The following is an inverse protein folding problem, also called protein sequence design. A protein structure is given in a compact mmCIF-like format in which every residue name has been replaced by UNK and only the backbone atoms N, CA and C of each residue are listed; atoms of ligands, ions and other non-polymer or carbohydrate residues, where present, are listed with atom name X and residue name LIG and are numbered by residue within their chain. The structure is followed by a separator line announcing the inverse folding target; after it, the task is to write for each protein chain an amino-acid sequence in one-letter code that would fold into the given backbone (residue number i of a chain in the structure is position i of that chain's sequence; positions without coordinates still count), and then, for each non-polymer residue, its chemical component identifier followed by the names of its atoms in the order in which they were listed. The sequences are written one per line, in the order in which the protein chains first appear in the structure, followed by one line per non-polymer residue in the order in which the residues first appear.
data_IF_157998721747
#
_entry.id   IF_157998721747
#
_cell.length_a   1.000
_cell.length_b   1.000
_cell.length_c   1.000
_cell.angle_alpha   90.00
_cell.angle_beta   90.00
_cell.angle_gamma   90.00
#
_symmetry.space_group_name_H-M   'P 1'
#
loop_
_entity.id
_entity.type
_entity.pdbx_description
1 polymer ?
#
# COMPACT_ATOMS: atom_id res chain seq x y z
N UNK A 1 -7.48 -6.16 -25.06
CA UNK A 1 -8.40 -5.57 -25.28
C UNK A 1 -9.76 -5.71 -25.12
N UNK A 2 -10.18 -7.05 -25.54
CA UNK A 2 -11.59 -7.48 -25.63
C UNK A 2 -12.56 -7.70 -24.63
N UNK A 3 -11.87 -7.31 -23.25
CA UNK A 3 -12.76 -6.84 -21.83
C UNK A 3 -13.26 -5.64 -21.69
N UNK A 4 -12.67 -4.93 -22.89
CA UNK A 4 -13.16 -3.48 -22.64
C UNK A 4 -13.77 -2.92 -23.27
N UNK A 5 -14.11 -4.20 -24.74
CA UNK A 5 -15.36 -3.51 -25.31
C UNK A 5 -16.96 -3.06 -24.98
N UNK A 6 -17.40 -4.12 -24.07
CA UNK A 6 -18.74 -3.89 -23.75
C UNK A 6 -18.28 -3.23 -22.33
N UNK A 7 -17.56 -2.75 -21.40
CA UNK A 7 -17.57 -1.91 -20.60
C UNK A 7 -17.30 -0.28 -20.96
N UNK A 8 -16.93 -0.16 -22.35
CA UNK A 8 -16.74 1.49 -23.13
C UNK A 8 -18.07 1.27 -23.79
N UNK A 9 -19.04 0.10 -24.28
CA UNK A 9 -20.43 0.41 -24.90
C UNK A 9 -20.77 0.94 -23.30
N UNK A 10 -21.28 0.57 -22.04
CA UNK A 10 -21.63 0.59 -20.80
C UNK A 10 -21.77 1.89 -20.53
N UNK A 11 -20.81 2.33 -20.55
CA UNK A 11 -20.05 3.94 -20.49
C UNK A 11 -20.29 5.07 -21.43
N UNK A 12 -20.52 4.72 -22.33
CA UNK A 12 -20.84 5.44 -22.99
C UNK A 12 -22.80 5.65 -22.81
N UNK A 13 -23.30 4.51 -22.97
CA UNK A 13 -24.96 4.32 -22.69
C UNK A 13 -24.90 4.87 -21.27
N UNK A 14 -24.38 4.73 -20.30
CA UNK A 14 -24.58 5.46 -18.94
C UNK A 14 -24.31 7.07 -18.87
N UNK A 15 -23.87 7.33 -19.80
CA UNK A 15 -23.77 8.54 -20.13
C UNK A 15 -25.15 9.56 -20.26
N UNK A 16 -25.58 9.00 -21.34
CA UNK A 16 -27.26 9.70 -21.68
C UNK A 16 -28.22 9.16 -20.57
N UNK A 17 -28.36 7.63 -20.48
CA UNK A 17 -29.46 7.39 -19.14
C UNK A 17 -28.70 7.91 -17.85
N UNK A 18 -27.86 8.83 -17.60
CA UNK A 18 -27.64 9.56 -16.43
C UNK A 18 -28.34 11.44 -16.22
N UNK A 19 -27.93 11.61 -17.67
CA UNK A 19 -27.97 13.29 -17.93
C UNK A 19 -29.25 13.85 -17.49
N UNK A 20 -30.26 13.31 -17.29
CA UNK A 20 -31.81 13.32 -16.67
C UNK A 20 -31.02 13.85 -14.90
N UNK A 21 -30.70 12.62 -14.43
CA UNK A 21 -29.82 13.31 -13.09
C UNK A 21 -28.95 13.66 -12.69
N UNK A 22 -27.89 14.36 -13.78
CA UNK A 22 -26.86 15.45 -13.72
C UNK A 22 -27.39 16.10 -13.46
N UNK A 23 -28.24 16.76 -14.43
CA UNK A 23 -29.02 17.86 -14.40
C UNK A 23 -30.11 18.68 -13.43
N UNK A 24 -30.46 17.40 -12.99
CA UNK A 24 -30.98 18.01 -11.60
C UNK A 24 -29.55 18.53 -10.19
N UNK A 25 -29.59 19.65 -10.39
CA UNK A 25 -28.18 19.97 -9.33
C UNK A 25 -28.87 19.91 -8.05
N UNK A 26 -28.86 18.52 -7.45
CA UNK A 26 -28.76 18.63 -5.73
C UNK A 26 -27.47 18.06 -5.61
N UNK A 27 -27.05 18.68 -4.00
CA UNK A 27 -25.99 18.25 -3.38
C UNK A 27 -25.49 16.76 -3.71
N UNK A 28 -24.67 16.48 -4.63
CA UNK A 28 -24.57 15.06 -4.52
C UNK A 28 -23.21 15.06 -3.90
N UNK A 29 -23.99 13.93 -2.91
CA UNK A 29 -22.82 12.84 -1.96
C UNK A 29 -22.30 12.05 -2.55
N UNK A 30 -22.21 11.56 -3.61
CA UNK A 30 -22.60 10.27 -4.12
C UNK A 30 -20.63 9.99 -4.75
N UNK A 31 -20.30 9.07 -3.53
CA UNK A 31 -18.67 8.49 -3.44
C UNK A 31 -18.67 7.82 -4.29
N UNK A 32 -17.84 7.14 -5.18
CA UNK A 32 -17.12 6.13 -5.44
C UNK A 32 -15.55 5.50 -4.81
N UNK A 33 -15.81 4.43 -3.95
CA UNK A 33 -14.49 4.21 -3.44
C UNK A 33 -13.50 2.75 -4.08
N UNK A 34 -12.58 3.18 -4.06
CA UNK A 34 -11.42 1.39 -4.84
C UNK A 34 -10.32 1.49 -4.86
N UNK A 35 -9.34 0.34 -4.97
CA UNK A 35 -8.24 0.19 -5.04
C UNK A 35 -8.14 -0.16 -5.86
N UNK A 36 -7.58 -1.26 -6.70
CA UNK A 36 -7.49 -1.30 -8.16
C UNK A 36 -8.61 -2.07 -8.98
N UNK A 37 -9.79 -2.07 -7.76
CA UNK A 37 -10.98 -2.94 -8.73
C UNK A 37 -11.64 -4.38 -8.27
N UNK A 38 -10.57 -4.64 -7.58
CA UNK A 38 -9.89 -6.15 -7.04
C UNK A 38 -9.34 -6.42 -5.42
N UNK A 39 -9.20 -5.16 -4.91
CA UNK A 39 -8.26 -5.78 -3.66
C UNK A 39 -9.32 -4.66 -3.08
N UNK A 40 -9.14 -5.22 -1.45
CA UNK A 40 -9.96 -4.27 -0.17
C UNK A 40 -9.24 -4.78 1.13
N UNK A 41 -8.42 -4.09 1.12
CA UNK A 41 -7.01 -4.53 2.44
C UNK A 41 -6.38 -3.74 2.78
N UNK A 42 -6.11 -1.95 1.90
CA UNK A 42 -5.72 -1.10 2.49
C UNK A 42 -6.39 0.37 2.73
N UNK A 43 -5.64 1.20 2.52
CA UNK A 43 -6.51 2.31 2.65
C UNK A 43 -7.86 2.92 2.15
N UNK A 44 -8.04 2.20 1.25
CA UNK A 44 -9.52 2.91 0.17
C UNK A 44 -10.19 1.42 1.26
N UNK A 45 -10.29 0.35 1.71
CA UNK A 45 -11.16 -0.22 2.69
C UNK A 45 -11.24 0.30 3.94
N UNK A 46 -10.04 0.75 4.39
CA UNK A 46 -10.28 1.60 5.80
C UNK A 46 -10.99 2.61 5.67
N UNK A 47 -10.72 3.34 4.72
CA UNK A 47 -11.79 5.09 4.03
C UNK A 47 -13.40 4.47 4.10
N UNK A 48 -13.61 3.44 3.33
CA UNK A 48 -14.59 3.25 3.34
C UNK A 48 -15.30 2.34 4.41
N UNK A 49 -15.07 1.60 5.05
CA UNK A 49 -15.65 1.59 6.19
C UNK A 49 -15.73 2.53 7.26
N UNK A 50 -14.94 3.54 7.35
CA UNK A 50 -14.88 4.97 8.13
C UNK A 50 -15.99 5.55 7.60
N UNK A 51 -16.02 6.07 6.41
CA UNK A 51 -17.46 6.38 6.09
C UNK A 51 -18.53 6.04 6.04
N UNK A 52 -18.83 4.91 6.02
CA UNK A 52 -19.89 4.07 6.20
C UNK A 52 -20.87 4.05 7.55
N UNK A 53 -19.55 3.57 8.57
CA UNK A 53 -19.98 4.19 10.24
C UNK A 53 -20.23 5.25 10.42
N UNK A 54 -19.43 6.01 10.03
CA UNK A 54 -19.39 7.65 11.09
C UNK A 54 -20.08 8.42 9.73
N UNK A 55 -20.48 8.92 8.77
CA UNK A 55 -20.92 9.18 7.56
C UNK A 55 -21.98 9.00 6.92
N UNK A 56 -22.98 8.33 7.26
CA UNK A 56 -24.14 7.15 6.69
C UNK A 56 -25.24 8.42 5.57
N UNK A 57 -25.24 9.98 6.09
CA UNK A 57 -25.59 10.16 4.89
C UNK A 57 -24.26 10.67 3.68
N UNK A 58 -23.33 9.90 3.49
CA UNK A 58 -22.99 10.01 2.23
C UNK A 58 -23.25 8.74 2.11
N UNK A 59 -23.83 8.92 0.37
CA UNK A 59 -23.97 7.54 -0.46
C UNK A 59 -22.63 7.00 -1.14
N UNK A 60 -22.14 6.30 -0.03
CA UNK A 60 -20.51 6.26 -0.54
C UNK A 60 -20.63 4.47 -1.24
N UNK A 61 -20.38 3.95 -2.11
CA UNK A 61 -20.07 2.93 -2.74
C UNK A 61 -18.71 2.54 -3.15
N UNK A 62 -18.57 0.50 -2.60
CA UNK A 62 -17.09 0.33 -3.30
C UNK A 62 -17.27 -0.86 -4.28
N UNK A 63 -15.95 -0.09 -4.80
CA UNK A 63 -15.89 -0.78 -6.50
C UNK A 63 -15.28 -1.97 -6.49
N UNK A 64 -15.60 -3.17 -6.59
CA UNK A 64 -15.08 -4.49 -6.56
C UNK A 64 -15.15 -5.69 -7.45
N UNK A 65 -14.64 -6.33 -7.97
CA UNK A 65 -15.40 -7.70 -8.79
C UNK A 65 -15.55 -8.88 -8.28
N UNK A 66 -16.73 -9.49 -8.23
CA UNK A 66 -17.10 -10.19 -7.84
C UNK A 66 -16.37 -11.50 -7.56
N UNK A 67 -15.34 -12.44 -8.30
CA UNK A 67 -14.20 -13.04 -7.85
C UNK A 67 -12.82 -12.30 -6.92
N UNK A 68 -13.40 -11.47 -6.23
CA UNK A 68 -12.08 -10.87 -5.59
C UNK A 68 -12.25 -11.87 -4.15
N UNK A 69 -11.23 -12.36 -3.91
CA UNK A 69 -11.11 -13.14 -2.42
C UNK A 69 -11.49 -11.94 -1.37
N UNK A 70 -11.06 -10.81 -1.30
CA UNK A 70 -11.33 -9.82 -0.57
C UNK A 70 -12.99 -9.35 -0.19
N UNK A 71 -13.76 -9.51 -1.11
CA UNK A 71 -15.02 -9.19 -1.10
C UNK A 71 -15.68 -9.82 0.01
N UNK A 72 -15.47 -11.03 0.65
CA UNK A 72 -16.17 -11.52 1.71
C UNK A 72 -15.67 -10.35 3.27
N UNK A 73 -14.39 -9.61 2.93
CA UNK A 73 -14.75 -8.10 4.54
C UNK A 73 -15.45 -7.32 4.60
N UNK A 74 -15.97 -7.31 2.67
CA UNK A 74 -16.89 -6.45 3.15
C UNK A 74 -18.64 -6.47 2.91
N UNK A 75 -19.07 -7.58 3.10
CA UNK A 75 -19.93 -8.71 2.88
C UNK A 75 -21.45 -8.03 3.63
N UNK A 76 -20.85 -7.31 4.81
CA UNK A 76 -22.15 -6.52 5.51
C UNK A 76 -22.85 -5.19 4.89
N UNK A 77 -21.72 -4.81 3.89
CA UNK A 77 -22.13 -3.84 2.94
C UNK A 77 -22.61 -4.01 1.49
N UNK A 78 -22.95 -4.88 1.33
CA UNK A 78 -23.35 -5.76 -0.12
C UNK A 78 -24.46 -4.82 -0.72
N UNK A 79 -25.39 -4.10 -0.52
CA UNK A 79 -26.00 -2.98 -1.29
C UNK A 79 -24.97 -2.22 -1.42
N UNK A 80 -23.98 -1.50 -0.88
CA UNK A 80 -23.10 -0.66 -1.28
C UNK A 80 -22.08 -0.75 -2.14
N UNK A 81 -22.13 -2.60 -2.79
CA UNK A 81 -21.19 -2.92 -3.82
C UNK A 81 -21.09 -2.59 -4.79
N UNK A 82 -20.42 -2.30 -5.45
CA UNK A 82 -20.57 -2.02 -7.41
C UNK A 82 -19.64 -3.58 -7.87
N UNK A 83 -20.17 -4.07 -8.82
CA UNK A 83 -19.10 -4.86 -9.43
C UNK A 83 -18.09 -3.82 -10.60
N UNK A 84 -17.02 -4.33 -10.79
CA UNK A 84 -16.22 -3.55 -11.40
C UNK A 84 -16.43 -3.67 -12.97
N UNK A 85 -16.16 -2.53 -13.35
CA UNK A 85 -16.69 -3.03 -15.56
C UNK A 85 -18.41 -3.18 -15.67
N UNK A 86 -19.08 -3.25 -14.69
CA UNK A 86 -20.41 -3.20 -14.70
C UNK A 86 -21.16 -2.15 -15.08
N UNK A 87 -22.62 -1.92 -15.87
CA UNK A 87 -23.44 -1.07 -16.34
C UNK A 87 -23.69 0.01 -14.80
N UNK A 88 -23.77 -0.72 -14.00
CA UNK A 88 -23.85 0.33 -12.62
C UNK A 88 -22.87 1.12 -12.41
N UNK A 89 -21.42 0.14 -12.39
CA UNK A 89 -20.28 1.18 -12.37
C UNK A 89 -20.28 2.29 -12.97
N UNK A 90 -20.61 1.76 -14.33
CA UNK A 90 -20.35 3.30 -15.59
C UNK A 90 -21.53 4.41 -14.98
N UNK A 91 -22.84 3.96 -14.41
CA UNK A 91 -24.00 4.59 -14.06
C UNK A 91 -23.76 5.75 -13.22
N UNK A 92 -23.15 5.16 -11.72
CA UNK A 92 -22.23 5.87 -10.79
C UNK A 92 -21.10 6.67 -10.97
N UNK A 93 -20.40 6.18 -11.47
CA UNK A 93 -18.93 6.89 -12.01
C UNK A 93 -19.98 8.36 -13.23
N UNK A 94 -20.69 8.27 -13.36
CA UNK A 94 -21.14 9.35 -14.41
C UNK A 94 -21.51 10.78 -13.24
N UNK A 95 -22.37 9.70 -12.29
CA UNK A 95 -23.48 10.65 -11.27
C UNK A 95 -22.39 10.96 -9.85
N UNK A 96 -21.31 10.57 -9.49
CA UNK A 96 -20.55 10.45 -8.36
C UNK A 96 -19.77 11.65 -8.80
N UNK A 97 -19.67 12.79 -7.81
CA UNK A 97 -19.28 13.84 -7.41
C UNK A 97 -17.60 13.63 -6.92
N UNK A 98 -17.49 12.53 -6.29
CA UNK A 98 -16.27 12.21 -5.26
C UNK A 98 -15.98 10.69 -5.79
N UNK A 99 -14.16 10.68 -5.96
CA UNK A 99 -13.92 9.64 -6.60
C UNK A 99 -12.52 9.48 -5.86
N UNK A 100 -12.40 8.38 -5.38
CA UNK A 100 -11.69 7.99 -4.12
C UNK A 100 -10.46 7.02 -4.65
N UNK A 101 -9.25 7.14 -4.70
CA UNK A 101 -8.94 6.04 -5.24
C UNK A 101 -7.41 5.47 -4.50
N UNK A 102 -6.83 4.39 -4.30
CA UNK A 102 -5.42 4.24 -3.79
C UNK A 102 -4.38 3.87 -4.32
N UNK A 103 -4.50 3.95 -6.05
CA UNK A 103 -3.59 3.98 -7.11
C UNK A 103 -3.58 4.87 -8.22
N UNK A 104 -3.07 4.68 -8.75
CA UNK A 104 -2.94 5.84 -10.60
C UNK A 104 -4.16 5.36 -10.92
N UNK A 105 -4.25 3.63 -11.19
CA UNK A 105 -5.22 3.33 -11.65
C UNK A 105 -6.30 2.24 -10.90
N UNK A 106 -6.73 3.61 -10.23
CA UNK A 106 -7.82 3.18 -9.43
C UNK A 106 -9.04 2.79 -10.18
N UNK A 107 -9.75 1.34 -9.28
CA UNK A 107 -11.05 0.80 -9.56
C UNK A 107 -12.39 1.57 -9.68
N UNK A 108 -12.50 2.90 -9.49
CA UNK A 108 -13.79 3.58 -9.46
C UNK A 108 -13.71 4.53 -10.51
N UNK A 109 -13.00 4.12 -11.51
CA UNK A 109 -12.85 4.66 -12.97
C UNK A 109 -13.68 3.33 -14.11
N UNK A 110 -14.40 3.00 -14.45
CA UNK A 110 -14.97 2.17 -15.68
C UNK A 110 -14.32 1.95 -17.03
N UNK A 111 -13.11 2.32 -16.69
CA UNK A 111 -12.09 2.43 -18.30
C UNK A 111 -10.83 2.28 -18.14
N UNK A 112 -9.82 1.80 -19.17
CA UNK A 112 -8.40 1.73 -18.61
C UNK A 112 -7.58 3.05 -18.57
N UNK A 113 -6.77 3.26 -18.07
CA UNK A 113 -6.12 4.38 -17.33
C UNK A 113 -5.80 5.64 -18.85
N UNK A 114 -5.37 4.78 -20.18
CA UNK A 114 -5.01 5.56 -20.78
C UNK A 114 -5.65 5.57 -21.66
N UNK A 115 -7.09 5.24 -22.12
CA UNK A 115 -8.43 5.62 -22.41
C UNK A 115 -8.95 6.54 -21.40
N UNK A 116 -9.43 6.44 -20.86
CA UNK A 116 -9.09 7.58 -19.56
C UNK A 116 -8.87 9.36 -19.64
N UNK A 117 -7.24 8.73 -19.69
CA UNK A 117 -6.63 10.13 -19.81
C UNK A 117 -6.51 10.91 -20.93
N UNK A 118 -6.90 10.54 -22.55
CA UNK A 118 -6.79 11.33 -23.47
C UNK A 118 -8.31 11.79 -23.55
N UNK A 119 -9.42 10.74 -23.19
CA UNK A 119 -10.90 11.40 -23.20
C UNK A 119 -10.85 12.55 -22.18
N UNK A 120 -10.33 12.63 -20.80
CA UNK A 120 -10.50 13.79 -19.98
C UNK A 120 -9.98 14.95 -20.78
N UNK A 121 -8.31 14.73 -21.36
CA UNK A 121 -7.85 15.77 -22.05
C UNK A 121 -8.64 16.52 -23.01
N UNK A 122 -9.49 15.34 -24.04
CA UNK A 122 -10.42 16.24 -25.22
C UNK A 122 -11.93 16.51 -24.25
N UNK A 123 -12.51 15.81 -23.58
CA UNK A 123 -14.03 16.14 -23.03
C UNK A 123 -13.63 16.38 -21.78
N UNK A 124 -12.84 16.83 -21.09
CA UNK A 124 -12.82 16.96 -19.32
C UNK A 124 -14.07 16.00 -19.01
N UNK A 125 -13.93 14.94 -18.63
CA UNK A 125 -14.75 13.80 -18.20
C UNK A 125 -14.47 14.09 -16.60
N UNK A 126 -13.98 14.75 -15.89
CA UNK A 126 -13.86 14.80 -14.53
C UNK A 126 -13.98 15.85 -13.72
N UNK A 127 -14.12 17.05 -15.20
CA UNK A 127 -15.06 18.62 -14.56
C UNK A 127 -15.83 18.97 -13.38
N UNK A 128 -16.82 18.28 -13.15
CA UNK A 128 -17.51 18.15 -11.80
C UNK A 128 -17.35 17.29 -11.14
N UNK A 129 -16.30 16.38 -10.86
CA UNK A 129 -15.92 15.34 -9.99
C UNK A 129 -14.66 16.00 -9.11
N UNK A 130 -14.62 15.50 -7.67
CA UNK A 130 -14.06 15.53 -7.21
C UNK A 130 -12.63 14.46 -7.21
N UNK A 131 -11.08 14.53 -7.73
CA UNK A 131 -10.83 12.99 -7.24
C UNK A 131 -9.74 12.70 -6.44
N UNK A 132 -9.67 12.33 -5.55
CA UNK A 132 -8.98 12.04 -4.63
C UNK A 132 -7.99 10.90 -4.78
N UNK A 133 -6.39 11.02 -4.66
CA UNK A 133 -5.89 9.84 -4.22
C UNK A 133 -5.39 9.52 -2.66
N UNK A 134 -5.50 8.59 -2.16
CA UNK A 134 -5.80 8.17 -1.09
C UNK A 134 -4.28 7.03 -0.79
N UNK A 135 -3.51 6.95 -1.58
CA UNK A 135 -2.57 6.43 -1.57
C UNK A 135 -2.58 4.49 -1.31
N UNK A 136 -1.82 3.69 -1.40
CA UNK A 136 -1.33 2.27 -1.07
C UNK A 136 -0.25 2.72 -0.14
N UNK A 137 0.70 3.71 -0.25
CA UNK A 137 1.80 3.21 0.80
C UNK A 137 2.28 4.41 0.43
N UNK A 138 3.47 4.96 1.34
CA UNK A 138 4.49 6.38 1.48
C UNK A 138 5.34 6.00 -0.06
N UNK A 139 5.01 6.73 -1.49
CA UNK A 139 6.63 7.23 -1.75
C UNK A 139 7.57 7.18 -1.58
N UNK A 140 8.39 6.36 -1.74
CA UNK A 140 10.00 6.22 -1.41
C UNK A 140 10.62 6.93 -2.43
N UNK A 141 10.21 6.39 -3.86
CA UNK A 141 11.12 6.46 -5.03
C UNK A 141 10.63 7.54 -6.05
N UNK A 142 10.95 7.98 -7.35
CA UNK A 142 10.93 8.59 -7.80
C UNK A 142 9.74 7.77 -9.15
N UNK A 143 8.20 8.20 -9.33
CA UNK A 143 7.55 7.94 -9.95
C UNK A 143 7.10 9.20 -10.86
N UNK A 144 7.77 9.05 -11.86
CA UNK A 144 7.13 9.84 -13.23
C UNK A 144 5.92 10.33 -13.48
N UNK A 145 5.04 8.81 -13.35
CA UNK A 145 3.36 9.44 -13.97
C UNK A 145 3.13 9.73 -12.59
N UNK A 146 3.51 9.70 -11.51
CA UNK A 146 2.26 10.67 -10.53
C UNK A 146 2.71 12.18 -10.56
N UNK A 147 3.64 12.64 -11.46
CA UNK A 147 3.85 14.06 -11.70
C UNK A 147 2.28 14.93 -11.51
N UNK A 148 2.37 15.83 -10.82
CA UNK A 148 1.01 16.83 -10.68
C UNK A 148 0.17 17.02 -11.92
N UNK A 149 1.24 17.69 -12.67
CA UNK A 149 0.64 17.83 -14.50
C UNK A 149 -0.02 16.71 -15.24
N UNK A 150 0.27 14.98 -15.04
CA UNK A 150 -0.02 14.15 -15.77
C UNK A 150 -1.41 13.95 -14.94
N UNK A 151 -1.33 13.65 -13.67
CA UNK A 151 -2.39 13.28 -12.59
C UNK A 151 -3.43 14.46 -12.29
N UNK A 152 -3.05 15.43 -12.03
CA UNK A 152 -4.56 16.79 -11.68
C UNK A 152 -5.16 16.46 -10.92
N UNK A 153 -5.13 15.70 -9.68
CA UNK A 153 -5.51 15.26 -8.67
C UNK A 153 -6.21 16.54 -8.27
N UNK A 154 -7.30 16.31 -7.11
CA UNK A 154 -7.71 17.71 -6.41
C UNK A 154 -7.36 17.33 -5.09
N UNK A 155 -7.35 15.67 -4.61
CA UNK A 155 -6.46 15.76 -3.07
C UNK A 155 -5.54 14.46 -3.48
N UNK A 156 -3.97 15.03 -2.77
CA UNK A 156 -3.08 13.81 -3.13
C UNK A 156 -3.19 13.70 -1.25
N UNK A 157 -3.25 12.45 -0.82
CA UNK A 157 -3.18 12.23 0.44
C UNK A 157 -1.61 11.57 1.37
N UNK A 158 -0.56 12.39 1.69
CA UNK A 158 0.37 11.70 2.11
C UNK A 158 0.78 11.54 3.75
N UNK A 159 0.97 10.25 3.52
CA UNK A 159 1.34 9.51 4.70
C UNK A 159 2.30 9.95 5.78
N UNK A 160 3.68 10.72 5.47
CA UNK A 160 4.48 11.67 6.04
C UNK A 160 4.87 12.96 5.42
N UNK A 161 5.35 13.65 6.30
CA UNK A 161 5.53 14.74 6.23
C UNK A 161 7.10 15.22 4.99
N UNK A 162 7.63 14.38 5.01
CA UNK A 162 8.43 14.68 3.75
C UNK A 162 8.26 13.94 2.74
N UNK A 163 7.35 13.01 2.79
CA UNK A 163 6.59 12.55 1.55
C UNK A 163 5.51 13.92 0.68
N UNK A 164 4.74 14.47 1.79
CA UNK A 164 4.33 15.69 1.32
C UNK A 164 5.21 16.73 0.59
N UNK A 165 6.38 17.10 1.03
CA UNK A 165 7.07 18.32 0.52
C UNK A 165 7.74 17.63 -0.49
N UNK A 166 8.04 16.29 -0.62
CA UNK A 166 8.87 15.44 -1.97
C UNK A 166 7.50 15.60 -3.46
N UNK A 167 6.39 15.11 -2.90
CA UNK A 167 5.31 15.80 -3.92
C UNK A 167 5.40 17.33 -4.48
N UNK A 168 5.31 17.98 -3.15
CA UNK A 168 5.05 19.40 -3.88
C UNK A 168 6.60 19.90 -4.40
N UNK A 169 7.68 19.93 -3.91
CA UNK A 169 8.74 20.37 -4.63
C UNK A 169 9.26 19.29 -5.67
N UNK A 170 9.29 18.28 -6.22
CA UNK A 170 9.52 17.08 -7.20
C UNK A 170 8.90 16.79 -8.05
N UNK A 171 7.60 16.79 -7.47
CA UNK A 171 5.78 16.87 -8.46
C UNK A 171 5.12 17.48 -8.38
N UNK A 172 6.01 19.24 -8.65
CA UNK A 172 5.21 20.27 -8.16
C UNK A 172 3.37 19.98 -8.17
N UNK A 173 3.09 19.27 -6.76
CA UNK A 173 1.92 19.79 -6.72
C UNK A 173 1.36 20.82 -5.65
N UNK A 174 0.47 21.59 -5.34
CA UNK A 174 0.39 22.83 -4.75
C UNK A 174 0.25 22.33 -3.56
N UNK A 175 0.59 22.64 -2.38
CA UNK A 175 0.33 22.13 -0.70
C UNK A 175 -1.13 22.05 -0.84
N UNK A 176 -2.06 23.46 -1.16
CA UNK A 176 -3.70 22.92 -0.58
C UNK A 176 -4.32 21.71 -1.38
N UNK A 177 -3.32 20.60 -2.29
CA UNK A 177 -3.24 19.36 -3.04
C UNK A 177 -3.20 18.24 -2.18
N UNK A 178 -1.42 18.59 -2.30
CA UNK A 178 -0.26 17.54 -1.28
C UNK A 178 -0.42 17.40 0.29
N UNK A 179 -1.63 16.46 0.78
CA UNK A 179 -1.80 16.98 2.20
C UNK A 179 -1.00 15.95 2.91
N UNK A 180 -0.60 16.30 4.12
CA UNK A 180 -0.29 15.46 5.34
C UNK A 180 -1.43 15.18 6.10
N UNK A 181 -1.92 13.67 6.01
CA UNK A 181 -3.37 13.52 7.26
C UNK A 181 -3.35 12.11 7.53
N UNK A 182 -1.07 11.72 7.27
CA UNK A 182 -1.73 10.10 8.05
C UNK A 182 -2.46 9.36 6.77
N UNK A 183 -2.11 7.54 6.72
CA UNK A 183 -2.95 6.92 6.05
C UNK A 183 -4.52 6.03 6.43
N UNK A 184 -5.11 5.86 6.01
CA UNK A 184 -6.25 5.41 6.74
C UNK A 184 -5.89 4.19 7.64
N UNK A 185 -5.57 3.24 7.36
CA UNK A 185 -4.92 1.94 7.47
C UNK A 185 -4.26 2.29 9.05
N UNK A 186 -3.66 3.55 9.14
CA UNK A 186 -2.94 3.62 10.33
C UNK A 186 -3.74 3.76 11.51
N UNK A 187 -4.95 4.11 11.96
CA UNK A 187 -6.23 3.99 13.06
C UNK A 187 -6.12 2.62 13.19
N UNK A 188 -5.49 1.21 12.13
CA UNK A 188 -5.39 0.06 13.16
C UNK A 188 -3.89 -0.33 13.45
N UNK A 189 -3.10 0.14 13.16
CA UNK A 189 -1.91 0.01 13.45
C UNK A 189 -1.54 0.26 15.16
N UNK A 190 -2.41 1.02 16.19
CA UNK A 190 -2.31 1.31 17.61
C UNK A 190 -2.78 0.03 18.54
N UNK A 191 -3.85 -0.44 17.68
CA UNK A 191 -4.39 -1.84 18.78
C UNK A 191 -3.17 -3.23 18.45
N UNK A 192 -2.40 -3.55 18.62
CA UNK A 192 -1.46 -4.89 18.38
C UNK A 192 -1.06 -5.68 19.76
N UNK A 193 -0.84 -6.62 19.83
CA UNK A 193 0.15 -7.39 20.87
C UNK A 193 0.90 -8.18 20.09
N UNK A 194 2.37 -7.35 20.68
CA UNK A 194 3.49 -8.47 19.58
C UNK A 194 3.86 -9.83 20.77
N UNK A 195 4.28 -10.20 19.38
CA UNK A 195 4.72 -11.62 19.55
C UNK A 195 6.21 -11.35 19.47
N UNK A 196 6.65 -12.83 20.33
CA UNK A 196 8.34 -12.97 19.77
C UNK A 196 8.30 -13.68 19.06
N UNK A 197 8.86 -13.02 17.53
CA UNK A 197 8.57 -13.15 16.24
C UNK A 197 8.89 -12.12 15.00
N UNK A 198 9.91 -12.42 14.48
CA UNK A 198 11.04 -11.89 13.50
C UNK A 198 10.06 -11.90 12.40
N UNK A 199 10.01 -10.84 11.56
CA UNK A 199 9.41 -10.46 10.18
C UNK A 199 10.54 -10.33 9.02
N UNK A 200 10.64 -11.37 8.41
CA UNK A 200 11.68 -11.10 7.28
C UNK A 200 10.50 -10.62 5.93
N UNK A 201 10.73 -9.95 5.63
CA UNK A 201 9.88 -9.49 4.21
C UNK A 201 10.81 -8.93 3.13
N UNK A 202 11.24 -9.25 1.92
CA UNK A 202 12.07 -8.89 0.86
C UNK A 202 10.86 -8.03 -0.13
N UNK A 203 11.76 -7.18 -1.18
CA UNK A 203 11.22 -6.78 -2.39
C UNK A 203 11.55 -7.33 -3.15
N UNK A 204 10.81 -7.77 -4.34
CA UNK A 204 10.73 -8.58 -5.59
C UNK A 204 11.66 -7.59 -6.08
N UNK A 205 12.61 -8.43 -6.48
CA UNK A 205 13.82 -8.05 -8.29
C UNK A 205 12.81 -7.67 -9.55
N UNK A 206 12.84 -7.42 -10.31
CA UNK A 206 11.99 -6.95 -11.39
C UNK A 206 12.52 -7.79 -12.58
N UNK A 207 13.92 -8.10 -12.49
CA UNK A 207 14.58 -8.38 -13.16
C UNK A 207 14.85 -10.27 -12.78
N UNK A 208 14.22 -10.83 -11.79
CA UNK A 208 14.39 -11.96 -11.38
C UNK A 208 12.98 -12.85 -12.10
N UNK A 209 13.19 -13.57 -13.09
CA UNK A 209 11.88 -14.23 -13.29
C UNK A 209 11.26 -15.15 -12.27
N UNK A 210 10.20 -15.57 -11.60
CA UNK A 210 10.07 -16.62 -10.34
C UNK A 210 10.61 -17.96 -10.85
N UNK A 211 10.62 -18.32 -12.18
CA UNK A 211 10.92 -19.84 -12.54
C UNK A 211 12.89 -20.25 -12.43
N UNK A 212 13.29 -18.73 -12.10
CA UNK A 212 15.11 -18.87 -12.09
C UNK A 212 15.36 -18.48 -10.85
N UNK A 213 14.79 -18.30 -9.55
CA UNK A 213 14.82 -17.49 -8.54
C UNK A 213 15.89 -18.25 -7.75
N UNK A 214 15.88 -19.63 -8.25
CA UNK A 214 16.49 -20.75 -6.84
C UNK A 214 18.32 -20.26 -7.73
N UNK A 215 18.70 -19.74 -8.89
CA UNK A 215 19.72 -19.70 -9.40
C UNK A 215 20.25 -18.30 -9.14
N UNK A 216 19.21 -17.63 -8.26
CA UNK A 216 19.95 -15.90 -8.37
C UNK A 216 20.46 -15.34 -6.94
N UNK A 217 21.18 -14.71 -6.91
CA UNK A 217 22.02 -13.95 -5.55
C UNK A 217 20.83 -14.02 -4.66
N UNK A 218 19.64 -13.03 -5.15
CA UNK A 218 18.90 -12.81 -4.03
C UNK A 218 18.21 -14.14 -3.23
N UNK A 219 17.76 -15.26 -4.27
CA UNK A 219 17.61 -16.94 -3.08
C UNK A 219 18.53 -17.51 -2.28
N UNK A 220 19.90 -17.07 -3.03
CA UNK A 220 21.22 -17.48 -2.39
C UNK A 220 20.97 -16.71 -0.66
N UNK A 221 20.84 -15.26 -0.88
CA UNK A 221 21.49 -14.50 -0.07
C UNK A 221 20.19 -14.98 1.17
N UNK A 222 19.05 -14.90 1.13
CA UNK A 222 17.86 -15.01 1.64
C UNK A 222 17.87 -16.46 2.46
N UNK A 223 18.68 -17.55 1.29
CA UNK A 223 18.43 -18.95 2.04
C UNK A 223 19.26 -19.27 2.85
N UNK A 224 20.63 -18.20 2.90
CA UNK A 224 21.83 -18.60 3.54
C UNK A 224 21.24 -17.84 5.45
N UNK A 225 20.79 -16.77 5.01
CA UNK A 225 20.24 -16.29 6.20
C UNK A 225 18.95 -16.78 6.84
N UNK A 226 18.36 -17.68 6.29
CA UNK A 226 17.26 -18.57 7.04
C UNK A 226 17.82 -19.56 7.57
N UNK A 227 18.99 -20.68 6.62
CA UNK A 227 19.74 -21.47 7.58
C UNK A 227 20.28 -21.33 8.27
N UNK A 228 20.99 -19.89 8.69
CA UNK A 228 22.27 -19.74 9.59
C UNK A 228 21.55 -19.40 11.04
N UNK A 229 19.89 -18.49 10.83
CA UNK A 229 19.51 -18.48 11.73
C UNK A 229 19.20 -19.30 13.58
N UNK A 230 18.96 -20.25 12.93
CA UNK A 230 18.46 -21.21 13.43
C UNK A 230 19.42 -21.22 15.20
N UNK A 231 20.57 -21.62 15.23
CA UNK A 231 20.81 -21.15 16.83
C UNK A 231 20.70 -19.67 17.54
N UNK A 232 20.54 -18.82 16.70
CA UNK A 232 20.41 -17.71 17.31
C UNK A 232 18.65 -17.44 17.54
N UNK A 233 17.44 -18.23 16.83
CA UNK A 233 16.22 -18.65 17.33
C UNK A 233 15.62 -19.28 18.63
N UNK A 234 16.80 -20.15 18.64
CA UNK A 234 16.85 -20.89 19.62
C UNK A 234 16.94 -20.35 20.97
N UNK A 235 18.49 -19.91 20.94
CA UNK A 235 18.95 -18.94 22.12
C UNK A 235 17.84 -17.71 22.52
N UNK A 236 17.35 -17.31 22.07
CA UNK A 236 16.61 -15.90 22.34
C UNK A 236 15.21 -16.53 22.90
N UNK A 237 14.73 -17.83 22.24
CA UNK A 237 13.19 -18.77 22.53
C UNK A 237 12.18 -17.20 21.43
N UNK A 238 12.59 -17.18 20.06
CA UNK A 238 12.09 -16.34 18.88
C UNK A 238 11.58 -17.00 18.07
N UNK A 239 10.70 -16.61 17.17
CA UNK A 239 10.33 -17.47 15.73
C UNK A 239 10.13 -16.07 14.67
N UNK A 240 10.53 -17.12 13.47
CA UNK A 240 10.48 -16.13 12.58
C UNK A 240 9.55 -16.34 11.25
N UNK A 241 8.89 -15.31 10.96
CA UNK A 241 8.05 -15.36 9.70
C UNK A 241 9.05 -14.90 8.06
N UNK A 242 8.86 -15.67 7.48
CA UNK A 242 9.70 -14.94 6.05
C UNK A 242 8.64 -14.95 4.92
N UNK A 243 8.00 -13.62 4.84
CA UNK A 243 7.29 -13.39 4.06
C UNK A 243 7.43 -12.99 3.01
N UNK A 244 7.46 -14.24 1.33
CA UNK A 244 8.02 -13.25 0.21
C UNK A 244 7.48 -12.33 -0.48
N UNK A 245 7.71 -11.52 -1.54
CA UNK A 245 6.58 -10.60 -1.88
C UNK A 245 5.82 -11.81 -3.10
N UNK A 246 4.31 -10.71 -2.96
CA UNK A 246 3.44 -11.47 -3.93
C UNK A 246 3.96 -12.32 -5.27
N UNK A 247 5.11 -11.21 -6.03
CA UNK A 247 5.41 -12.00 -7.14
C UNK A 247 6.40 -13.36 -6.84
N UNK A 248 7.14 -13.43 -6.14
CA UNK A 248 7.80 -15.03 -5.70
C UNK A 248 6.63 -15.75 -4.58
N UNK A 249 5.72 -15.41 -4.54
CA UNK A 249 4.31 -16.44 -3.95
C UNK A 249 4.53 -17.48 -4.83
N UNK A 250 4.19 -17.61 -5.97
CA UNK A 250 4.21 -19.15 -6.69
C UNK A 250 5.39 -20.14 -6.59
N UNK A 251 6.44 -19.52 -5.90
CA UNK A 251 7.40 -20.31 -5.55
C UNK A 251 8.53 -20.05 -4.48
N UNK A 252 7.56 -19.67 -3.55
CA UNK A 252 7.86 -19.62 -1.92
C UNK A 252 8.11 -20.63 -0.92
N UNK A 253 7.79 -22.13 -1.90
CA UNK A 253 8.76 -23.69 -1.64
C UNK A 253 9.60 -23.47 -1.68
N UNK A 254 10.44 -22.90 -2.28
CA UNK A 254 11.52 -23.50 -2.38
C UNK A 254 12.09 -22.95 -1.42
N UNK A 255 11.92 -22.04 -0.86
CA UNK A 255 12.91 -20.91 0.28
C UNK A 255 12.79 -22.23 1.73
N UNK A 256 11.35 -23.07 1.61
CA UNK A 256 11.79 -24.13 2.72
C UNK A 256 12.48 -25.08 2.59
N UNK A 257 13.60 -25.51 1.36
CA UNK A 257 13.93 -26.20 0.96
C UNK A 257 15.47 -25.97 1.84
N UNK A 258 15.48 -27.24 3.05
CA UNK A 258 17.45 -27.27 3.34
C UNK A 258 16.53 -26.29 4.96
N UNK A 259 15.41 -25.57 5.22
CA UNK A 259 15.58 -25.17 6.46
C UNK A 259 14.59 -25.97 7.11
N UNK A 260 14.98 -26.81 8.63
CA UNK A 260 14.65 -27.86 9.04
C UNK A 260 14.32 -27.25 10.39
N UNK A 261 14.30 -25.80 10.48
CA UNK A 261 14.33 -25.17 12.44
C UNK A 261 12.49 -25.06 11.90
N UNK A 262 12.16 -25.71 13.32
CA UNK A 262 10.74 -25.68 13.33
C UNK A 262 10.31 -24.21 14.04
N UNK A 263 11.20 -23.15 14.18
CA UNK A 263 11.01 -21.63 14.35
C UNK A 263 10.77 -21.02 12.87
N UNK A 264 10.61 -21.58 11.78
CA UNK A 264 10.87 -20.51 10.99
C UNK A 264 9.78 -21.21 10.04
N UNK A 265 8.98 -20.25 10.00
CA UNK A 265 7.73 -20.24 8.74
C UNK A 265 8.05 -19.42 7.29
N UNK A 266 8.16 -20.19 6.63
CA UNK A 266 7.97 -19.55 5.14
C UNK A 266 6.07 -19.26 4.69
N UNK A 267 5.53 -17.75 5.27
CA UNK A 267 4.02 -18.25 5.30
C UNK A 267 3.75 -17.21 3.50
N UNK A 268 2.40 -17.99 3.12
CA UNK A 268 1.99 -17.72 2.12
C UNK A 268 0.78 -16.56 1.90
N UNK A 269 0.28 -15.97 1.14
CA UNK A 269 -0.31 -15.02 0.61
C UNK A 269 -1.98 -15.35 0.94
N UNK A 270 -2.14 -16.97 0.91
CA UNK A 270 -3.52 -17.71 1.13
C UNK A 270 -4.04 -17.28 2.43
N UNK A 271 -2.49 -17.45 3.51
CA UNK A 271 -3.25 -18.22 4.85
C UNK A 271 -2.58 -16.97 5.94
N UNK A 272 -1.71 -15.80 5.52
CA UNK A 272 -1.38 -15.17 6.40
C UNK A 272 -1.48 -13.35 5.64
N UNK A 273 -2.21 -12.74 6.71
CA UNK A 273 -2.48 -11.21 6.25
C UNK A 273 -1.25 -10.28 6.50
N UNK A 274 -0.69 -9.44 5.65
CA UNK A 274 0.64 -8.55 6.22
C UNK A 274 0.56 -7.86 7.37
N UNK A 275 -1.02 -7.27 7.32
CA UNK A 275 -1.10 -5.95 8.18
C UNK A 275 -0.95 -7.03 9.37
N UNK A 276 -1.41 -8.25 9.89
CA UNK A 276 -1.66 -9.09 11.51
C UNK A 276 -0.01 -9.05 11.22
N UNK A 277 0.53 -9.89 9.93
CA UNK A 277 2.16 -9.88 10.45
C UNK A 277 2.80 -8.72 11.01
N UNK A 278 2.95 -7.60 10.23
CA UNK A 278 3.86 -6.49 10.55
C UNK A 278 2.94 -6.02 12.32
N UNK A 279 1.97 -6.56 13.06
CA UNK A 279 1.52 -5.79 14.40
C UNK A 279 1.93 -6.64 15.17
N UNK A 280 1.86 -8.11 14.51
CA UNK A 280 2.41 -9.47 15.20
C UNK A 280 3.80 -9.44 16.08
N UNK A 281 4.94 -8.65 15.04
CA UNK A 281 6.21 -9.27 14.91
C UNK A 281 6.51 -8.01 15.93
N UNK A 282 7.94 -7.92 16.17
CA UNK A 282 8.42 -7.37 17.22
C UNK A 282 10.15 -7.01 16.39
N UNK A 283 10.22 -7.51 15.40
CA UNK A 283 11.34 -6.79 14.98
C UNK A 283 11.06 -7.08 13.07
N UNK A 284 11.37 -6.68 11.99
CA UNK A 284 11.18 -6.11 10.96
C UNK A 284 13.17 -6.31 10.55
N UNK A 285 12.94 -7.62 9.36
CA UNK A 285 14.08 -7.46 8.30
C UNK A 285 13.69 -6.93 7.06
N UNK A 286 13.67 -6.58 6.54
CA UNK A 286 14.00 -5.95 4.86
C UNK A 286 14.88 -5.50 4.08
N UNK A 287 14.76 -4.98 3.38
CA UNK A 287 15.34 -4.52 2.55
C UNK A 287 15.22 -2.98 2.10
N UNK A 288 14.33 -3.36 0.51
CA UNK A 288 13.83 -1.77 0.07
C UNK A 288 12.28 -1.45 0.13
N UNK A 289 11.64 -2.47 0.68
CA UNK A 289 10.51 -2.64 0.44
C UNK A 289 9.62 -1.21 1.61
N UNK A 290 9.14 -0.48 0.69
CA UNK A 290 8.17 0.53 1.32
C UNK A 290 6.91 0.44 2.42
N UNK A 291 6.30 -1.01 2.74
CA UNK A 291 5.89 -1.60 3.83
C UNK A 291 6.77 -1.73 5.25
N UNK A 292 8.17 -1.24 4.90
CA UNK A 292 9.26 -0.46 6.64
C UNK A 292 8.04 0.57 6.74
N UNK A 293 7.37 1.46 6.19
CA UNK A 293 6.85 2.68 6.62
C UNK A 293 5.44 2.37 8.15
N UNK A 294 4.92 1.76 7.16
CA UNK A 294 3.68 0.73 8.53
C UNK A 294 4.66 0.22 9.93
N UNK A 295 5.71 -0.51 9.36
CA UNK A 295 6.57 -1.31 10.94
C UNK A 295 6.81 -0.06 12.10
N UNK A 296 7.41 1.07 11.57
CA UNK A 296 8.47 2.04 11.94
C UNK A 296 7.15 3.29 12.20
N UNK A 297 6.22 3.17 12.13
CA UNK A 297 4.99 3.78 12.36
C UNK A 297 4.44 3.34 14.06
N UNK A 298 4.46 1.89 13.76
CA UNK A 298 4.21 0.79 15.17
C UNK A 298 5.23 1.63 16.39
N UNK A 299 6.45 2.17 15.52
CA UNK A 299 7.20 2.42 16.81
C UNK A 299 8.63 0.82 16.80
N UNK A 300 8.33 -0.05 16.12
CA UNK A 300 9.65 -1.39 16.01
C UNK A 300 10.32 -0.93 15.02
N UNK A 301 11.66 -2.23 15.64
CA UNK A 301 13.03 -2.15 15.38
C UNK A 301 13.11 -2.39 13.93
N UNK A 302 13.56 -1.91 13.13
CA UNK A 302 13.82 -2.40 11.53
C UNK A 302 15.48 -2.12 11.30
N UNK A 303 15.84 -3.75 10.72
CA UNK A 303 17.11 -3.77 10.11
C UNK A 303 17.03 -4.49 8.79
N UNK A 304 18.24 -3.46 8.05
CA UNK A 304 18.18 -3.61 6.35
C UNK A 304 19.32 -4.42 5.77
N UNK A 305 18.25 -5.51 5.33
CA UNK A 305 19.75 -6.50 4.62
C UNK A 305 20.15 -6.11 3.23
N UNK A 306 21.07 -5.33 2.78
CA UNK A 306 20.77 -4.41 1.37
C UNK A 306 22.36 -5.30 0.22
N UNK A 307 22.53 -6.50 0.45
CA UNK A 307 23.49 -7.10 -0.47
C UNK A 307 23.67 -6.88 -1.67
N UNK A 308 22.88 -6.69 -2.31
CA UNK A 308 22.65 -6.74 -3.51
C UNK A 308 22.34 -4.82 -4.05
N UNK A 309 22.73 -3.79 -3.28
CA UNK A 309 22.61 -2.44 -3.34
C UNK A 309 22.45 -2.00 -4.33
N UNK A 310 23.58 -2.04 -5.35
CA UNK A 310 23.75 -1.41 -6.57
C UNK A 310 23.58 -2.19 -7.35
N UNK A 311 23.29 -3.36 -7.48
CA UNK A 311 22.31 -3.73 -8.56
C UNK A 311 21.32 -3.45 -8.78
N UNK A 312 20.69 -3.61 -7.54
CA UNK A 312 18.71 -3.09 -6.90
C UNK A 312 18.89 -1.65 -7.75
N UNK A 313 19.45 -0.81 -7.34
CA UNK A 313 19.82 0.91 -7.56
C UNK A 313 19.84 0.79 -8.77
N UNK A 314 21.04 0.08 -9.95
CA UNK A 314 20.73 0.55 -11.03
C UNK A 314 19.74 -0.28 -11.78
N UNK A 315 18.52 -1.28 -11.35
CA UNK A 315 18.12 -1.90 -12.28
C UNK A 315 16.70 -1.55 -11.66
N UNK A 316 16.35 -1.58 -10.97
CA UNK A 316 14.90 -1.37 -10.02
C UNK A 316 14.41 0.02 -10.20
N UNK A 317 14.41 0.93 -9.63
CA UNK A 317 14.45 2.25 -9.11
C UNK A 317 15.06 3.52 -8.85
N UNK A 318 14.55 4.46 -9.58
CA UNK A 318 15.50 5.65 -9.17
C UNK A 318 15.51 6.09 -7.95
N UNK A 319 16.18 6.42 -7.22
CA UNK A 319 16.21 6.94 -5.86
C UNK A 319 15.71 8.36 -5.51
N UNK A 320 14.78 8.28 -4.47
CA UNK A 320 14.00 9.24 -4.20
C UNK A 320 14.43 10.37 -2.99
N UNK A 321 13.68 10.58 -1.91
CA UNK A 321 14.40 11.75 -1.02
C UNK A 321 14.79 10.88 0.32
N UNK A 322 14.62 9.76 0.59
CA UNK A 322 15.16 9.24 2.03
C UNK A 322 15.16 7.60 1.35
N UNK A 323 16.73 7.57 2.52
CA UNK A 323 17.02 6.37 2.92
C UNK A 323 16.50 5.55 3.79
N UNK A 324 17.18 4.27 3.76
CA UNK A 324 16.68 2.98 5.05
C UNK A 324 17.66 3.35 6.08
N UNK A 325 18.65 3.37 6.00
CA UNK A 325 19.91 3.95 7.42
C UNK A 325 18.73 5.13 8.15
N UNK A 326 18.30 5.71 7.76
CA UNK A 326 17.28 6.86 8.67
C UNK A 326 16.31 5.92 9.77
N UNK A 327 16.26 4.93 9.18
CA UNK A 327 14.81 4.12 10.13
C UNK A 327 15.42 2.89 10.86
N UNK A 328 17.11 2.37 10.75
CA UNK A 328 17.73 0.88 11.47
C UNK A 328 18.76 1.18 10.64
N UNK A 329 19.88 0.03 11.42
CA UNK A 329 21.06 -0.21 10.51
C UNK A 329 21.03 -1.24 9.38
N UNK A 330 21.86 -0.74 8.73
CA UNK A 330 21.71 -1.15 7.06
C UNK A 330 23.28 -2.26 6.94
N UNK A 331 23.20 -3.35 6.44
CA UNK A 331 23.96 -4.91 6.62
C UNK A 331 24.04 -5.24 4.99
N UNK A 332 25.52 -5.37 4.64
CA UNK A 332 25.34 -5.18 2.78
C UNK A 332 25.61 -7.57 3.06
N UNK A 333 26.14 -7.53 3.90
CA UNK A 333 25.97 -9.39 4.13
C UNK A 333 25.10 -10.28 5.46
N UNK A 334 25.51 -11.43 5.51
CA UNK A 334 24.58 -12.19 6.42
C UNK A 334 25.06 -11.85 8.15
N UNK A 335 26.76 -11.69 8.24
CA UNK A 335 27.68 -11.79 8.83
C UNK A 335 27.23 -10.64 9.69
N UNK A 336 27.34 -9.36 9.29
CA UNK A 336 26.52 -8.09 9.40
C UNK A 336 25.29 -7.65 10.05
N UNK A 337 24.59 -8.46 9.24
CA UNK A 337 22.86 -8.30 9.85
C UNK A 337 22.76 -9.24 11.15
N UNK A 338 23.41 -10.53 11.26
CA UNK A 338 23.28 -11.54 12.58
C UNK A 338 23.86 -10.59 13.62
N UNK A 339 24.87 -9.94 13.51
CA UNK A 339 25.63 -8.96 14.54
C UNK A 339 24.53 -8.11 14.72
N UNK A 340 23.91 -7.15 13.80
CA UNK A 340 23.02 -6.09 14.28
C UNK A 340 21.53 -6.92 14.83
N UNK A 341 20.98 -8.05 14.78
CA UNK A 341 19.88 -8.73 14.97
C UNK A 341 20.21 -9.03 16.85
N UNK A 342 21.41 -9.48 16.93
CA UNK A 342 21.75 -10.54 18.00
C UNK A 342 21.96 -8.84 19.09
N UNK A 343 22.49 -7.78 18.28
CA UNK A 343 22.56 -6.58 19.23
C UNK A 343 20.87 -5.90 19.52
N UNK A 344 20.21 -5.86 18.58
CA UNK A 344 18.56 -5.46 18.60
C UNK A 344 17.85 -6.99 19.83
N UNK A 345 18.08 -8.01 19.64
CA UNK A 345 17.73 -8.90 20.34
C UNK A 345 17.77 -8.51 21.86
N UNK A 346 19.54 -8.35 22.34
CA UNK A 346 19.81 -8.16 23.70
C UNK A 346 19.34 -7.23 24.39
N UNK A 347 19.04 -5.87 23.37
CA UNK A 347 18.87 -4.49 23.40
C UNK A 347 17.11 -4.33 24.05
N UNK A 348 16.22 -5.95 23.94
CA UNK A 348 15.09 -5.94 24.26
C UNK A 348 14.03 -5.85 22.80
N UNK A 349 14.62 -5.89 21.75
CA UNK A 349 13.64 -5.29 20.62
C UNK A 349 13.10 -3.94 20.14
N UNK A 350 13.49 -3.16 20.90
CA UNK A 350 13.11 -1.55 21.19
C UNK A 350 13.84 -1.16 20.46
N UNK A 351 12.95 -0.46 19.83
CA UNK A 351 13.66 1.28 18.41
C UNK A 351 14.42 1.90 19.38
N UNK A 352 15.97 2.15 18.82
CA UNK A 352 16.90 3.10 19.62
C UNK A 352 16.54 4.08 19.31
N UNK A 353 16.83 5.14 20.56
CA UNK A 353 16.17 6.58 20.50
C UNK A 353 16.35 7.29 18.97
N UNK A 354 17.71 7.17 19.05
CA UNK A 354 18.23 7.85 17.31
C UNK A 354 16.69 7.73 16.11
N UNK A 355 16.68 6.47 15.94
CA UNK A 355 15.72 6.21 15.20
C UNK A 355 14.13 6.52 15.49
N UNK A 356 14.01 6.55 16.53
CA UNK A 356 12.60 7.01 17.44
C UNK A 356 12.72 8.57 17.32
N UNK A 357 13.48 9.17 17.42
CA UNK A 357 13.30 10.84 17.21
C UNK A 357 12.99 11.07 15.53
N UNK A 358 13.84 9.77 14.93
CA UNK A 358 13.39 9.98 13.14
C UNK A 358 12.34 10.09 12.58
N UNK A 359 11.65 8.51 12.88
CA UNK A 359 9.94 8.22 13.15
C UNK A 359 9.26 9.49 13.42
N UNK A 360 9.36 9.69 14.14
CA UNK A 360 8.48 10.82 15.48
C UNK A 360 8.79 12.54 14.31
N UNK A 361 9.80 12.72 13.91
CA UNK A 361 9.95 13.66 12.61
C UNK A 361 8.68 13.60 11.38
N UNK A 362 9.32 11.92 11.34
CA UNK A 362 8.50 11.18 10.03
C UNK A 362 6.68 11.30 10.25
N UNK A 363 6.50 11.03 10.98
CA UNK A 363 4.89 10.46 11.53
C UNK A 363 4.78 11.52 12.65
N UNK A 364 5.10 12.32 13.06
CA UNK A 364 4.25 13.96 14.22
C UNK A 364 2.51 13.44 14.18
N UNK A 365 2.05 13.19 13.42
CA UNK A 365 1.00 12.93 13.53
C UNK A 365 0.74 11.07 13.94
N UNK A 366 0.59 10.56 15.41
CA UNK A 366 0.67 9.49 15.60
C UNK A 366 -0.77 9.37 16.54
N UNK A 367 -1.88 9.03 15.80
CA UNK A 367 -2.92 8.69 16.86
C UNK A 367 -3.95 7.63 15.89
N UNK A 368 -5.40 7.91 16.02
CA UNK A 368 -6.27 7.26 15.21
C UNK A 368 -7.02 7.86 14.64
N UNK A 369 -7.06 8.75 14.36
CA UNK A 369 -8.01 10.36 13.56
C UNK A 369 -7.69 10.27 12.27
N UNK A 370 -6.53 9.09 11.33
CA UNK A 370 -6.36 9.26 10.40
C UNK A 370 -7.36 9.52 9.12
N UNK A 371 -8.27 8.25 9.52
CA UNK A 371 -9.51 8.24 8.59
C UNK A 371 -10.50 9.85 8.62
N UNK A 372 -10.42 9.77 9.62
CA UNK A 372 -11.25 11.04 9.93
C UNK A 372 -10.60 12.53 8.80
N UNK A 373 -8.99 12.71 9.23
CA UNK A 373 -8.36 14.13 8.57
C UNK A 373 -8.72 13.84 7.46
N UNK A 374 -8.62 12.69 6.82
CA UNK A 374 -8.81 11.93 4.75
C UNK A 374 -10.19 12.32 4.52
N UNK A 375 -11.13 12.17 5.27
CA UNK A 375 -12.09 12.53 5.09
C UNK A 375 -13.04 13.76 5.21
N UNK A 376 -12.21 14.59 6.25
CA UNK A 376 -12.14 16.00 6.14
C UNK A 376 -11.72 16.93 4.68
N UNK A 377 -10.67 16.50 4.57
CA UNK A 377 -9.20 16.59 3.01
C UNK A 377 -10.43 16.12 1.72
N UNK A 378 -11.11 15.20 1.58
CA UNK A 378 -11.85 14.66 0.54
C UNK A 378 -13.52 15.65 0.28
N UNK A 379 -14.20 15.63 1.59
CA UNK A 379 -15.02 16.68 1.47
C UNK A 379 -14.23 18.40 1.43
N UNK A 380 -13.53 18.54 1.66
CA UNK A 380 -13.31 19.91 0.92
C UNK A 380 -12.37 20.42 0.18
N UNK A 381 -11.95 19.33 -1.10
CA UNK A 381 -10.95 19.47 -1.70
C UNK A 381 -11.65 20.63 -3.05
#
# INVERSE_FOLDING_TARGET
MKEFILPSIYWIVAFFVTLPARCRKRHNNLMLVSEKGNDARDNGYHFFLYVRQQHPEVDAYYVITDDSPDRNRLAQYEDHLVRYLSFRHCCLFWKAHYLVGTHLRAGHTPLPFVVVSRLNRLLNIYKDKKVANIKHGITKNFIDRMAYERTRYNLLVCGAVPERDYFVERYGYPESVARYTGFCRFDRLSDFQVKRQILVMPTWRSYIPPDRITASRFYQAYHALLTRLDALLEQYDIDLVFYPHHRFQPVCGQFKSGVTSPRIVVADLQHYDVQQLLKDSAVMITDYSSVLFDFVYMRKPVLFYQFDRDEFLSRHFKPGYIGEESFGPVSMDVDGLLEQLTLCLEGGMQLAPAYAAKVSEFFPLHDTDNCKRVFDAVMHC
#
